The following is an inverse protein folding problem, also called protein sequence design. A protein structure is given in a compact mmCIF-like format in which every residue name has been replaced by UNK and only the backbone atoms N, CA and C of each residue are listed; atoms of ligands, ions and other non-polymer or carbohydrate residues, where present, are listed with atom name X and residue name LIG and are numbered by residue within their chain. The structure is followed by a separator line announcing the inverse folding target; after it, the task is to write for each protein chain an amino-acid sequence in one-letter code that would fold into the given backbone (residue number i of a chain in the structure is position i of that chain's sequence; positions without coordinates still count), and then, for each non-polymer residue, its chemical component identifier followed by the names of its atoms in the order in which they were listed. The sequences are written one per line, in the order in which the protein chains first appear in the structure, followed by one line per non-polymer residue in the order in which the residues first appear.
data_IF_116844518561
#
_entry.id   IF_116844518561
#
_cell.length_a   1.000
_cell.length_b   1.000
_cell.length_c   1.000
_cell.angle_alpha   90.00
_cell.angle_beta   90.00
_cell.angle_gamma   90.00
#
_symmetry.space_group_name_H-M   'P 1'
#
loop_
_entity.id
_entity.type
_entity.pdbx_description
1 polymer ?
#
# COMPACT_ATOMS: atom_id res chain seq x y z
N UNK A 1 13.98 -10.91 -2.15
CA UNK A 1 14.68 -10.18 -1.95
C UNK A 1 14.74 -10.75 -0.12
N UNK A 2 15.31 -12.13 -0.20
CA UNK A 2 15.22 -12.48 1.20
C UNK A 2 16.65 -11.62 2.36
N UNK A 3 16.07 -11.54 3.98
CA UNK A 3 17.47 -11.12 4.78
C UNK A 3 18.11 -11.91 4.96
N UNK A 4 19.54 -11.52 4.28
CA UNK A 4 20.35 -12.11 4.84
C UNK A 4 21.37 -11.68 5.83
N UNK A 5 20.52 -10.31 6.61
CA UNK A 5 21.23 -10.03 7.57
C UNK A 5 20.96 -9.93 9.12
N UNK A 6 20.41 -11.26 9.36
CA UNK A 6 19.95 -11.46 10.88
C UNK A 6 20.90 -12.59 11.92
N UNK A 7 21.96 -12.56 11.51
CA UNK A 7 23.00 -13.28 12.01
C UNK A 7 24.25 -12.74 13.04
N UNK A 8 23.43 -11.61 13.70
CA UNK A 8 24.08 -10.46 14.84
C UNK A 8 23.17 -10.99 16.64
N UNK A 9 23.93 -10.89 17.58
CA UNK A 9 23.36 -10.47 18.82
C UNK A 9 22.36 -9.63 19.28
N UNK A 10 22.16 -8.49 18.15
CA UNK A 10 21.50 -7.51 18.14
C UNK A 10 20.27 -7.89 17.31
N UNK A 11 19.85 -9.23 16.42
CA UNK A 11 19.40 -9.14 15.59
C UNK A 11 17.94 -9.57 15.92
N UNK A 12 17.50 -10.14 17.25
CA UNK A 12 16.08 -10.18 18.02
C UNK A 12 15.54 -8.84 18.06
N UNK A 13 15.42 -7.52 18.31
CA UNK A 13 15.08 -7.03 18.06
C UNK A 13 14.16 -5.41 16.85
N UNK A 14 15.56 -5.40 15.96
CA UNK A 14 15.81 -5.05 14.99
C UNK A 14 14.74 -5.54 13.79
N UNK A 15 14.88 -6.85 13.87
CA UNK A 15 14.17 -7.31 12.71
C UNK A 15 12.63 -7.15 13.04
N UNK A 16 11.69 -7.10 14.41
CA UNK A 16 10.66 -6.95 15.01
C UNK A 16 10.00 -5.65 14.75
N UNK A 17 10.93 -4.18 14.67
CA UNK A 17 10.28 -3.07 14.58
C UNK A 17 9.48 -2.96 12.89
N UNK A 18 11.20 -3.33 12.20
CA UNK A 18 11.06 -3.45 10.73
C UNK A 18 9.58 -3.66 9.92
N UNK A 19 9.06 -4.36 10.94
CA UNK A 19 7.85 -5.22 10.77
C UNK A 19 6.64 -4.43 10.59
N UNK A 20 6.33 -3.77 11.87
CA UNK A 20 5.39 -2.78 12.41
C UNK A 20 4.90 -1.67 11.34
N UNK A 21 5.79 -1.02 10.88
CA UNK A 21 5.03 -0.21 9.80
C UNK A 21 4.43 -0.69 8.80
N UNK A 22 4.71 -1.72 8.59
CA UNK A 22 4.78 -2.59 6.69
C UNK A 22 3.36 -3.10 7.22
N UNK A 23 3.22 -3.58 8.23
CA UNK A 23 1.59 -3.98 8.71
C UNK A 23 0.57 -3.08 8.84
N UNK A 24 0.68 -2.33 9.43
CA UNK A 24 -0.03 -1.13 9.66
C UNK A 24 -0.38 -0.61 7.96
N UNK A 25 0.61 -0.52 7.14
CA UNK A 25 0.43 0.09 6.10
C UNK A 25 -0.18 -0.80 4.86
N UNK A 26 -0.36 -1.95 5.52
CA UNK A 26 -1.37 -3.51 4.97
C UNK A 26 -2.75 -3.29 4.92
N UNK A 27 -3.21 -2.81 6.11
CA UNK A 27 -4.31 -2.64 6.95
C UNK A 27 -5.09 -1.24 6.84
N UNK A 28 -4.07 -0.41 7.05
CA UNK A 28 -4.69 1.17 6.71
C UNK A 28 -4.15 1.86 6.04
N UNK A 29 -4.91 2.97 5.68
CA UNK A 29 -4.74 4.00 4.62
C UNK A 29 -3.78 5.16 5.32
N UNK A 30 -2.62 4.98 4.76
CA UNK A 30 -1.53 6.15 6.30
C UNK A 30 -2.02 7.68 5.42
N UNK A 31 -2.39 8.75 6.48
CA UNK A 31 -2.57 9.85 6.56
C UNK A 31 -1.13 10.49 5.63
N UNK A 32 -1.38 11.24 4.78
CA UNK A 32 -0.16 11.77 4.08
C UNK A 32 0.76 12.59 4.51
N UNK A 33 0.48 13.35 5.34
CA UNK A 33 1.21 13.86 6.52
C UNK A 33 2.38 12.79 7.46
N UNK A 34 1.43 11.54 7.98
CA UNK A 34 2.51 10.18 7.85
C UNK A 34 3.82 10.13 6.99
N UNK A 35 3.26 10.00 5.70
CA UNK A 35 3.92 9.47 4.25
C UNK A 35 4.54 10.56 4.35
N UNK A 36 4.40 11.93 4.43
CA UNK A 36 5.76 12.63 4.42
C UNK A 36 6.92 13.10 5.40
N UNK A 37 5.89 12.14 6.25
CA UNK A 37 7.32 12.65 7.60
C UNK A 37 8.25 11.32 7.34
N UNK A 38 7.87 10.23 7.04
CA UNK A 38 8.42 8.92 6.61
C UNK A 38 9.74 9.56 5.49
N UNK A 39 8.86 10.13 4.35
CA UNK A 39 10.00 10.54 3.36
C UNK A 39 10.43 11.89 3.47
N UNK A 40 10.56 12.38 4.43
CA UNK A 40 11.29 13.22 5.27
C UNK A 40 12.49 12.32 6.14
N UNK A 41 12.13 12.05 6.80
CA UNK A 41 13.35 10.92 7.12
C UNK A 41 13.97 9.93 6.42
N UNK A 42 13.51 9.55 5.52
CA UNK A 42 14.47 8.75 4.17
C UNK A 42 15.34 9.56 3.22
N UNK A 43 14.85 10.80 3.34
CA UNK A 43 15.83 12.04 2.58
C UNK A 43 16.73 12.65 3.46
N UNK A 44 16.63 12.83 4.93
CA UNK A 44 17.65 13.22 5.32
C UNK A 44 18.35 11.64 5.97
N UNK A 45 18.37 10.51 5.85
CA UNK A 45 19.28 9.55 6.14
C UNK A 45 20.34 9.71 4.51
N UNK A 46 19.19 9.76 3.60
CA UNK A 46 20.00 9.46 2.69
C UNK A 46 21.42 10.73 1.97
N UNK A 47 20.78 12.10 2.61
CA UNK A 47 21.51 12.93 2.12
C UNK A 47 22.06 13.75 3.50
N UNK A 48 22.42 13.14 4.75
CA UNK A 48 22.97 13.78 5.85
C UNK A 48 24.07 13.84 5.44
N UNK A 49 24.69 15.66 4.67
CA UNK A 49 26.20 15.82 4.65
C UNK A 49 25.82 17.58 4.25
N UNK A 50 24.79 18.31 4.22
CA UNK A 50 24.95 19.91 4.19
C UNK A 50 23.29 20.65 3.87
N UNK A 51 23.52 21.40 4.96
CA UNK A 51 21.81 22.45 4.43
C UNK A 51 21.76 22.92 3.80
N UNK A 52 22.72 23.39 2.85
CA UNK A 52 22.46 24.73 1.65
C UNK A 52 21.47 23.45 0.17
N UNK A 53 21.63 21.85 0.32
CA UNK A 53 21.51 21.23 -0.54
C UNK A 53 20.15 21.22 -0.22
N UNK A 54 19.11 20.81 1.23
CA UNK A 54 17.88 20.93 1.24
C UNK A 54 16.82 21.49 -0.14
N UNK A 55 17.00 22.50 -0.26
CA UNK A 55 16.16 23.23 -1.62
C UNK A 55 16.20 22.10 -2.96
N UNK A 56 17.31 21.61 -2.83
CA UNK A 56 17.89 20.78 -4.60
C UNK A 56 16.94 19.33 -4.17
N UNK A 57 16.46 18.57 -2.78
CA UNK A 57 16.20 17.50 -2.48
C UNK A 57 14.94 17.10 -2.70
N UNK A 58 13.84 18.54 -2.50
CA UNK A 58 12.44 18.09 -2.66
C UNK A 58 12.40 17.72 -4.49
N UNK A 59 12.91 18.52 -5.03
CA UNK A 59 12.92 17.94 -6.89
C UNK A 59 13.38 16.85 -6.89
N UNK A 60 14.55 16.32 -5.84
CA UNK A 60 15.38 14.95 -6.52
C UNK A 60 14.01 13.66 -5.91
N UNK A 61 13.13 14.12 -5.02
CA UNK A 61 12.03 12.75 -4.50
C UNK A 61 11.78 12.40 -5.82
N UNK A 62 10.89 13.08 -6.55
CA UNK A 62 9.92 12.35 -7.40
C UNK A 62 10.74 11.84 -8.63
N UNK A 63 11.91 12.47 -8.90
CA UNK A 63 12.73 11.62 -9.69
C UNK A 63 13.27 10.24 -9.14
N UNK A 64 13.88 10.65 -7.72
CA UNK A 64 14.23 9.22 -7.07
C UNK A 64 12.84 8.00 -7.36
N UNK A 65 11.52 8.46 -6.92
CA UNK A 65 11.03 7.67 -7.49
C UNK A 65 10.51 7.08 -8.71
N UNK A 66 10.91 7.54 -9.76
CA UNK A 66 10.89 7.02 -10.82
C UNK A 66 11.69 5.85 -11.06
N UNK A 67 10.78 4.62 -11.87
CA UNK A 67 11.37 3.66 -12.14
C UNK A 67 13.05 3.54 -13.15
N UNK A 68 13.83 2.97 -12.63
CA UNK A 68 15.45 3.14 -12.81
C UNK A 68 15.38 2.93 -14.25
N UNK A 69 14.41 2.35 -14.93
CA UNK A 69 14.67 2.95 -16.38
C UNK A 69 14.63 4.58 -17.12
N UNK A 70 13.86 4.97 -15.67
CA UNK A 70 13.85 6.79 -16.09
C UNK A 70 14.77 7.31 -15.48
N UNK A 71 16.01 6.57 -14.94
CA UNK A 71 17.47 7.43 -13.87
C UNK A 71 16.52 7.46 -13.03
N UNK A 72 15.55 6.77 -12.40
CA UNK A 72 15.06 6.82 -10.95
C UNK A 72 16.15 6.05 -9.85
N UNK A 73 15.45 5.81 -8.32
CA UNK A 73 16.16 4.90 -8.23
C UNK A 73 15.46 3.84 -7.67
N UNK A 74 13.95 3.68 -8.48
CA UNK A 74 12.69 2.75 -7.93
C UNK A 74 12.34 2.65 -6.98
N UNK A 75 13.02 3.92 -6.14
CA UNK A 75 11.79 3.72 -5.15
C UNK A 75 10.48 4.13 -5.04
N UNK A 76 9.43 3.25 -4.75
CA UNK A 76 7.89 3.82 -5.14
C UNK A 76 7.65 4.44 -4.13
N UNK A 77 6.67 5.55 -4.48
CA UNK A 77 6.30 6.12 -3.85
C UNK A 77 5.03 6.03 -2.45
N UNK A 78 5.53 5.73 -1.17
CA UNK A 78 4.75 5.34 0.33
C UNK A 78 3.31 5.05 -0.20
N UNK A 79 2.74 6.02 -0.90
CA UNK A 79 1.44 5.99 -1.03
C UNK A 79 1.31 5.45 -1.87
N UNK A 80 1.75 4.42 -3.15
CA UNK A 80 1.51 3.35 -4.06
C UNK A 80 1.89 2.01 -3.59
N UNK A 81 2.93 2.01 -2.39
CA UNK A 81 3.03 1.03 -1.43
C UNK A 81 1.59 0.22 -0.66
N UNK A 82 1.56 1.53 0.32
CA UNK A 82 0.17 1.50 0.76
C UNK A 82 -1.35 1.20 0.10
N UNK A 83 -1.02 2.17 -1.03
CA UNK A 83 -2.41 0.89 -1.84
C UNK A 83 -2.12 -0.16 -2.31
N UNK A 84 -1.30 -0.76 -2.67
CA UNK A 84 -0.68 -2.14 -3.60
C UNK A 84 -0.97 -2.93 -2.06
N UNK A 85 -0.88 -2.76 -1.08
CA UNK A 85 -0.87 -3.24 0.24
C UNK A 85 -2.30 -3.90 0.09
N UNK A 86 -2.81 -2.70 0.39
CA UNK A 86 -4.59 -2.19 0.70
C UNK A 86 -5.20 -3.32 -0.64
N UNK A 87 -4.75 -3.34 -1.53
CA UNK A 87 -5.25 -3.85 -3.09
C UNK A 87 -4.80 -5.17 -2.74
N UNK A 88 -3.73 -5.65 -2.14
CA UNK A 88 -3.66 -7.66 -2.01
C UNK A 88 -4.58 -7.41 -0.55
N UNK A 89 -4.61 -6.71 -0.01
CA UNK A 89 -5.66 -7.43 1.56
C UNK A 89 -6.71 -7.62 1.02
N UNK A 90 -7.28 -6.63 -0.30
CA UNK A 90 -9.36 -6.67 -0.97
C UNK A 90 -8.94 -7.85 -1.43
N UNK A 91 -7.84 -8.31 -2.23
CA UNK A 91 -7.95 -9.54 -3.43
C UNK A 91 -7.55 -10.91 -1.93
N UNK A 92 -6.96 -10.74 -0.84
CA UNK A 92 -6.97 -11.82 0.14
C UNK A 92 -8.45 -12.10 0.29
N UNK A 93 -9.23 -11.14 0.60
CA UNK A 93 -10.72 -11.07 1.23
C UNK A 93 -11.44 -11.78 0.37
N UNK A 94 -11.24 -11.51 -1.20
CA UNK A 94 -12.17 -12.15 -2.03
C UNK A 94 -11.42 -13.30 -1.84
N UNK A 95 -10.29 -14.01 -2.25
CA UNK A 95 -9.69 -15.15 -2.78
C UNK A 95 -9.59 -15.96 -1.94
N UNK A 96 -9.16 -16.20 -0.17
CA UNK A 96 -9.08 -16.91 0.70
C UNK A 96 -10.21 -17.08 1.62
N UNK A 97 -10.85 -18.08 1.78
CA UNK A 97 -11.48 -19.13 2.79
C UNK A 97 -11.04 -18.58 4.27
N UNK A 98 -10.10 -18.34 4.71
CA UNK A 98 -9.92 -17.88 5.58
C UNK A 98 -11.58 -17.60 6.65
N UNK A 99 -11.21 -17.37 7.97
CA UNK A 99 -11.99 -17.17 9.02
C UNK A 99 -12.38 -15.49 9.01
N UNK A 100 -11.34 -15.10 9.62
CA UNK A 100 -10.99 -13.55 8.98
C UNK A 100 -11.21 -12.59 7.53
N UNK A 101 -10.83 -13.42 6.84
CA UNK A 101 -11.43 -12.69 5.18
C UNK A 101 -12.75 -12.97 5.17
N UNK A 102 -13.47 -14.65 5.13
CA UNK A 102 -14.88 -14.15 5.17
C UNK A 102 -16.28 -13.40 6.24
N UNK A 103 -15.59 -13.06 7.36
CA UNK A 103 -16.10 -12.09 8.52
C UNK A 103 -16.03 -10.81 7.62
N UNK A 104 -14.85 -10.32 7.58
CA UNK A 104 -14.65 -9.03 6.65
C UNK A 104 -15.57 -8.98 5.65
N UNK A 105 -15.43 -10.60 4.51
CA UNK A 105 -16.36 -10.18 3.37
C UNK A 105 -17.82 -10.46 4.04
N UNK A 106 -18.53 -10.83 4.76
CA UNK A 106 -20.06 -10.69 5.59
C UNK A 106 -20.23 -9.39 6.21
N UNK A 107 -19.36 -8.72 6.31
CA UNK A 107 -19.17 -7.40 6.96
C UNK A 107 -19.03 -5.95 6.25
N UNK A 108 -18.30 -6.62 4.89
CA UNK A 108 -18.10 -5.12 3.77
C UNK A 108 -18.73 -5.74 2.78
N UNK A 109 -19.38 -6.77 2.16
CA UNK A 109 -19.72 -7.25 0.83
C UNK A 109 -21.16 -7.15 1.34
N UNK A 110 -22.21 -6.86 0.36
CA UNK A 110 -23.86 -7.20 0.05
C UNK A 110 -23.91 -8.55 -0.15
N UNK A 111 -24.90 -9.60 -0.06
CA UNK A 111 -25.53 -10.96 -0.33
C UNK A 111 -25.24 -10.36 -1.79
N UNK A 112 -25.29 -9.84 -2.90
CA UNK A 112 -25.28 -9.88 -4.14
C UNK A 112 -23.77 -9.78 -4.53
N UNK A 113 -22.93 -9.99 -3.58
CA UNK A 113 -21.18 -10.11 -3.97
C UNK A 113 -20.94 -8.39 -4.35
N UNK A 114 -22.07 -7.62 -4.21
CA UNK A 114 -21.07 -6.41 -4.36
C UNK A 114 -20.56 -5.41 -3.18
N UNK A 115 -19.28 -4.58 -3.31
CA UNK A 115 -18.99 -3.66 -1.68
C UNK A 115 -20.40 -2.56 -1.13
N UNK A 116 -20.02 -2.89 -0.17
CA UNK A 116 -20.37 -1.34 0.28
C UNK A 116 -20.33 -0.46 -0.45
N UNK A 117 -21.57 0.74 -0.54
CA UNK A 117 -20.93 2.02 -0.90
C UNK A 117 -21.66 2.81 0.08
N UNK A 118 -22.32 2.93 0.99
CA UNK A 118 -22.27 3.54 2.26
C UNK A 118 -21.70 3.60 3.35
N UNK A 119 -21.68 4.50 3.99
CA UNK A 119 -20.82 4.72 4.72
C UNK A 119 -20.87 3.98 6.63
N UNK A 120 -20.14 3.21 6.82
CA UNK A 120 -19.60 2.03 7.86
C UNK A 120 -18.68 2.93 9.11
N UNK A 121 -18.99 2.83 9.83
CA UNK A 121 -17.92 2.99 11.03
C UNK A 121 -16.92 2.47 11.30
N UNK A 122 -15.88 1.86 10.62
CA UNK A 122 -14.57 1.32 10.54
C UNK A 122 -13.29 2.04 10.25
N UNK A 123 -12.49 1.87 10.57
CA UNK A 123 -11.03 2.30 10.33
C UNK A 123 -10.25 1.42 9.31
N UNK A 124 -11.10 0.14 8.82
CA UNK A 124 -10.24 -0.24 7.77
C UNK A 124 -11.00 -0.04 6.67
N UNK A 125 -12.22 0.39 6.56
CA UNK A 125 -13.14 0.41 5.59
C UNK A 125 -12.65 1.74 4.82
N UNK A 126 -12.47 2.87 5.49
CA UNK A 126 -11.74 3.67 4.60
C UNK A 126 -11.03 3.78 3.69
N UNK A 127 -9.55 2.84 4.31
CA UNK A 127 -8.69 2.00 3.41
C UNK A 127 -9.57 1.08 2.22
N UNK A 128 -10.08 0.40 2.84
CA UNK A 128 -10.42 -0.45 1.82
C UNK A 128 -11.30 0.63 0.64
N UNK A 129 -12.14 1.39 0.37
CA UNK A 129 -12.72 1.83 -0.29
C UNK A 129 -11.71 2.77 -1.33
N UNK A 130 -10.70 3.23 -0.50
CA UNK A 130 -9.95 4.28 -1.30
C UNK A 130 -8.79 3.03 -2.16
N UNK A 131 -8.84 1.58 -1.70
CA UNK A 131 -7.97 0.82 -2.80
C UNK A 131 -9.21 0.23 -3.70
N UNK A 132 -10.24 -0.07 -3.49
CA UNK A 132 -11.18 -0.19 -4.57
C UNK A 132 -11.87 0.89 -5.56
N UNK A 133 -12.06 1.81 -5.43
CA UNK A 133 -11.87 2.80 -6.09
C UNK A 133 -10.24 3.08 -7.18
N UNK A 134 -9.78 2.84 -6.70
CA UNK A 134 -8.40 2.74 -7.29
C UNK A 134 -8.24 1.46 -8.15
N UNK A 135 -9.52 0.53 -7.90
CA UNK A 135 -9.18 -0.53 -8.57
C UNK A 135 -10.55 -0.20 -9.82
N UNK A 136 -11.52 0.26 -9.30
CA UNK A 136 -12.34 0.64 -10.51
C UNK A 136 -11.67 1.98 -11.74
N UNK A 137 -10.41 2.85 -10.70
CA UNK A 137 -10.03 3.55 -12.35
C UNK A 137 -9.03 2.71 -13.36
N UNK A 138 -8.56 1.79 -12.98
CA UNK A 138 -7.25 1.02 -13.75
C UNK A 138 -7.47 -0.67 -14.28
N UNK A 139 -9.10 -0.65 -13.76
CA UNK A 139 -9.53 -2.15 -14.57
C UNK A 139 -10.28 -1.51 -15.36
N UNK A 140 -9.74 -1.92 -16.84
CA UNK A 140 -10.30 -2.13 -18.25
C UNK A 140 -10.88 -3.23 -17.92
N UNK A 141 -12.27 -3.63 -18.37
CA UNK A 141 -12.75 -4.29 -18.29
C UNK A 141 -12.70 -5.86 -19.24
N UNK A 142 -11.95 -6.55 -18.82
CA UNK A 142 -11.49 -7.85 -19.75
C UNK A 142 -12.93 -8.49 -20.11
N UNK A 143 -13.73 -8.46 -21.12
CA UNK A 143 -15.09 -9.00 -21.72
C UNK A 143 -14.09 -10.40 -21.94
N UNK A 144 -14.75 -11.07 -20.89
CA UNK A 144 -14.93 -12.56 -21.24
C UNK A 144 -16.11 -12.75 -22.10
N UNK A 145 -15.24 -14.03 -22.70
CA UNK A 145 -16.48 -14.42 -23.93
C UNK A 145 -17.77 -14.47 -23.80
N UNK A 146 -18.55 -13.39 -24.59
CA UNK A 146 -19.78 -13.02 -24.79
C UNK A 146 -20.73 -14.11 -24.64
N UNK A 147 -21.24 -14.57 -23.82
CA UNK A 147 -22.22 -16.04 -23.30
C UNK A 147 -23.17 -15.17 -22.17
N UNK A 148 -22.82 -14.33 -21.74
CA UNK A 148 -23.81 -13.76 -20.08
C UNK A 148 -23.62 -12.36 -20.67
N UNK A 149 -24.68 -12.10 -21.24
CA UNK A 149 -25.21 -10.31 -21.56
C UNK A 149 -26.69 -10.70 -22.32
N UNK A 150 -27.56 -11.26 -20.56
CA UNK A 150 -28.67 -11.10 -20.74
C UNK A 150 -29.34 -10.17 -19.53
N UNK A 151 -29.67 -9.13 -20.46
CA UNK A 151 -30.55 -7.86 -20.73
C UNK A 151 -31.20 -7.92 -19.08
#
# INVERSE_FOLDING_TARGET
MSCLACGGPDAGNSCELESIPIYNMAIYKWPKAVIWACERIMRNFLWTVDPASKKLIIKAWHKLCCPKDEGGLGLTRLENINRALLLKLVWRITSHKDYWASFLKVKFQCRTGNWISYYKQSSIWGGLKWALQGMENNFGWIVGDGKDISL
#
